data_IF_897517357604
#
_entry.id   IF_897517357604
#
_cell.length_a   1.000
_cell.length_b   1.000
_cell.length_c   1.000
_cell.angle_alpha   90.00
_cell.angle_beta   90.00
_cell.angle_gamma   90.00
#
_symmetry.space_group_name_H-M   'P 1'
#
loop_
_entity.id
_entity.type
_entity.pdbx_description
1 polymer ?
#
# COMPACT_ATOMS: atom_id res chain seq x y z
N UNK A 1 18.58 -5.68 17.66
CA UNK A 1 17.67 -5.79 17.54
C UNK A 1 16.76 -4.20 17.32
N UNK A 2 17.11 -3.63 16.24
CA UNK A 2 16.99 -2.39 16.14
C UNK A 2 15.07 -1.83 15.67
N UNK A 3 14.61 -1.65 16.82
CA UNK A 3 12.88 -1.64 17.04
C UNK A 3 13.20 -0.19 17.27
N UNK A 4 12.45 0.61 16.12
CA UNK A 4 11.93 2.02 15.69
C UNK A 4 11.77 2.41 14.88
N UNK A 5 11.74 2.04 13.87
CA UNK A 5 12.08 2.97 12.28
C UNK A 5 11.14 2.68 11.27
N UNK A 6 9.57 2.43 11.55
CA UNK A 6 8.67 1.81 10.40
C UNK A 6 7.52 3.06 10.86
N UNK A 7 7.65 3.27 12.35
CA UNK A 7 5.92 4.13 12.56
C UNK A 7 5.69 5.53 11.35
N UNK A 8 4.32 5.61 11.23
CA UNK A 8 4.31 6.14 10.35
C UNK A 8 3.56 7.42 10.95
N UNK A 9 4.40 8.76 11.46
CA UNK A 9 3.73 9.50 12.02
C UNK A 9 2.63 10.12 11.20
N UNK A 10 2.65 10.47 10.08
CA UNK A 10 1.59 10.96 8.79
C UNK A 10 1.11 10.00 7.44
N UNK A 11 0.13 9.76 7.59
CA UNK A 11 -0.04 9.26 6.15
C UNK A 11 -0.91 10.06 4.99
N UNK A 12 -0.71 9.91 3.76
CA UNK A 12 -1.34 10.78 2.68
C UNK A 12 -1.82 10.10 1.38
N UNK A 13 -2.39 9.39 1.16
CA UNK A 13 -2.19 8.84 -0.46
C UNK A 13 -2.07 9.79 -1.42
N UNK A 14 -1.08 9.21 -2.02
CA UNK A 14 -0.21 9.55 -3.73
C UNK A 14 -0.24 10.86 -3.55
N UNK A 15 1.09 11.50 -2.96
CA UNK A 15 1.59 12.87 -2.70
C UNK A 15 1.83 12.97 -4.07
N UNK A 16 1.94 14.41 -4.39
CA UNK A 16 2.55 15.00 -5.95
C UNK A 16 4.11 15.27 -5.77
N UNK A 17 4.40 14.51 -6.20
CA UNK A 17 5.80 14.02 -6.30
C UNK A 17 6.70 13.18 -6.71
N UNK A 18 7.76 13.13 -7.42
CA UNK A 18 8.97 12.26 -8.37
C UNK A 18 9.91 11.28 -7.48
N UNK A 19 9.55 10.82 -5.77
CA UNK A 19 10.56 9.96 -4.89
C UNK A 19 9.61 9.15 -3.97
N UNK A 20 8.72 9.84 -3.63
CA UNK A 20 8.30 9.38 -2.41
C UNK A 20 8.08 7.78 -2.19
N UNK A 21 7.94 6.81 -0.85
CA UNK A 21 7.06 5.67 -0.83
C UNK A 21 6.14 5.93 -1.19
N UNK A 22 5.00 4.44 -2.02
CA UNK A 22 4.10 4.56 -2.38
C UNK A 22 3.44 3.79 -1.66
N UNK A 23 1.49 3.88 -0.91
CA UNK A 23 1.20 2.74 -0.01
C UNK A 23 1.05 1.53 -1.24
N UNK A 24 1.61 0.17 -0.89
CA UNK A 24 1.34 -0.89 -2.15
C UNK A 24 -0.04 -1.76 -2.24
N UNK A 25 -1.03 -1.27 -0.77
CA UNK A 25 -2.13 -1.97 -0.83
C UNK A 25 -2.36 -3.42 0.32
N UNK A 26 -0.55 -3.52 0.38
CA UNK A 26 -0.61 -4.67 1.09
C UNK A 26 -0.69 -4.97 3.05
N UNK A 27 -1.92 -4.87 3.32
CA UNK A 27 -2.12 -4.68 4.79
C UNK A 27 -2.13 -5.86 5.53
N UNK A 28 -1.40 -5.70 6.65
CA UNK A 28 -1.42 -6.53 7.74
C UNK A 28 -2.36 -6.24 8.65
N UNK A 29 -3.20 -6.33 9.26
CA UNK A 29 -4.13 -5.67 10.24
C UNK A 29 -5.06 -6.82 11.51
N UNK A 30 -4.67 -5.88 12.49
CA UNK A 30 -5.32 -6.63 13.63
C UNK A 30 -7.01 -6.37 13.80
N UNK A 31 -7.74 -7.09 13.81
CA UNK A 31 -9.65 -6.71 13.59
C UNK A 31 -10.03 -5.72 14.28
N UNK A 32 -9.42 -4.78 15.31
CA UNK A 32 -9.60 -3.45 15.82
C UNK A 32 -9.70 -2.41 14.75
N UNK A 33 -8.95 -2.41 13.41
CA UNK A 33 -9.03 -1.82 12.48
C UNK A 33 -10.97 -1.32 12.24
N UNK A 34 -11.46 -2.19 12.17
CA UNK A 34 -12.87 -2.14 11.45
C UNK A 34 -13.45 -0.92 12.25
N UNK A 35 -13.10 -0.99 13.62
CA UNK A 35 -13.44 0.33 14.90
C UNK A 35 -13.70 2.15 14.31
N UNK A 36 -12.57 1.90 12.96
CA UNK A 36 -12.36 3.06 12.15
C UNK A 36 -13.28 3.37 10.94
N UNK A 37 -14.23 1.86 10.58
CA UNK A 37 -15.04 2.38 9.30
C UNK A 37 -16.38 2.26 10.12
N UNK A 38 -16.86 3.34 9.44
CA UNK A 38 -17.96 3.80 9.98
C UNK A 38 -19.34 3.32 9.38
N UNK A 39 -19.09 3.39 8.34
CA UNK A 39 -19.91 2.92 6.92
C UNK A 39 -19.20 2.44 5.69
N UNK A 40 -20.38 2.44 4.73
CA UNK A 40 -19.72 2.62 3.35
C UNK A 40 -19.12 3.29 2.59
N UNK A 41 -19.36 4.60 3.11
CA UNK A 41 -18.77 5.81 2.50
C UNK A 41 -17.63 6.39 2.89
N UNK A 42 -16.91 5.19 4.31
CA UNK A 42 -15.66 5.31 4.34
C UNK A 42 -14.51 4.75 3.53
N UNK A 43 -13.66 5.77 3.25
CA UNK A 43 -12.29 5.46 2.26
C UNK A 43 -11.50 4.91 3.24
N UNK A 44 -10.90 4.02 2.91
CA UNK A 44 -10.17 3.24 4.11
C UNK A 44 -8.64 4.16 4.08
N UNK A 45 -8.18 4.48 2.86
CA UNK A 45 -6.84 5.36 2.72
C UNK A 45 -7.05 6.47 3.23
N UNK A 46 -8.10 7.01 3.69
CA UNK A 46 -8.03 8.33 3.91
C UNK A 46 -8.75 8.50 5.87
N UNK A 47 -9.72 8.60 6.29
CA UNK A 47 -9.60 9.28 7.69
C UNK A 47 -9.43 8.09 8.47
N UNK A 48 -9.37 6.62 8.62
CA UNK A 48 -8.99 5.46 9.18
C UNK A 48 -7.40 5.61 8.74
N UNK A 49 -6.58 5.62 7.73
CA UNK A 49 -5.43 5.33 7.81
C UNK A 49 -4.74 6.89 8.72
N UNK A 50 -5.09 7.95 8.23
CA UNK A 50 -4.97 9.02 8.70
C UNK A 50 -4.91 8.92 10.38
N UNK A 51 -5.98 8.70 11.01
CA UNK A 51 -6.06 8.56 12.70
C UNK A 51 -5.18 6.93 13.00
N UNK A 52 -4.71 6.23 12.03
CA UNK A 52 -4.02 5.20 12.76
C UNK A 52 -2.28 5.69 12.71
N UNK A 53 -2.63 6.30 11.82
CA UNK A 53 -0.74 7.04 12.08
C UNK A 53 -0.79 8.06 13.21
N UNK A 54 -1.91 9.02 13.26
CA UNK A 54 -1.71 9.98 14.24
C UNK A 54 -1.79 9.56 15.52
N UNK A 55 -2.57 8.49 15.68
CA UNK A 55 -2.40 7.33 16.65
C UNK A 55 -0.85 6.20 17.17
N UNK A 56 0.03 7.16 16.41
CA UNK A 56 1.29 5.47 16.29
C UNK A 56 0.95 4.31 16.01
N UNK A 57 -0.10 4.08 15.68
CA UNK A 57 -0.50 2.68 15.49
C UNK A 57 -0.38 2.24 13.93
N UNK A 58 0.13 3.09 13.10
CA UNK A 58 0.70 3.29 11.77
C UNK A 58 1.95 2.88 11.53
N UNK A 59 2.68 2.00 10.78
CA UNK A 59 3.66 1.13 10.41
C UNK A 59 3.85 1.10 8.58
N UNK A 60 4.77 1.06 8.27
CA UNK A 60 5.18 1.03 6.71
C UNK A 60 6.44 -0.44 6.72
N UNK A 61 6.31 -1.08 6.11
CA UNK A 61 6.51 -2.21 5.39
C UNK A 61 7.37 -1.85 3.98
N UNK A 62 8.95 -1.67 3.83
CA UNK A 62 9.55 -1.13 2.79
C UNK A 62 9.67 -2.01 1.69
N UNK A 63 8.54 -2.50 0.95
CA UNK A 63 9.43 -3.70 -0.56
C UNK A 63 9.87 -3.07 -1.40
N UNK A 64 11.24 -3.41 -1.27
CA UNK A 64 12.36 -3.17 -2.40
C UNK A 64 11.23 -4.24 -4.16
N UNK A 65 10.73 -4.80 -3.78
CA UNK A 65 10.56 -5.76 -4.94
C UNK A 65 10.02 -5.27 -5.86
N UNK A 66 9.63 -6.51 -6.88
CA UNK A 66 8.69 -5.77 -8.12
C UNK A 66 7.22 -5.31 -7.33
N UNK A 67 6.64 -4.52 -7.72
CA UNK A 67 5.27 -3.95 -7.45
C UNK A 67 4.87 -3.00 -8.88
N UNK A 68 3.98 -3.43 -9.37
CA UNK A 68 2.98 -2.95 -10.51
C UNK A 68 1.48 -2.66 -10.24
N UNK A 69 1.23 -1.52 -10.25
CA UNK A 69 -0.76 -1.60 -9.88
C UNK A 69 -0.94 -1.77 -11.41
N UNK A 70 -2.45 -2.10 -11.69
CA UNK A 70 -2.98 -1.95 -13.12
C UNK A 70 -4.25 -1.13 -13.34
N UNK A 71 -3.55 0.31 -13.68
CA UNK A 71 -4.61 1.37 -13.13
C UNK A 71 -5.16 1.72 -14.95
N UNK A 72 -4.29 1.59 -15.54
CA UNK A 72 -4.29 2.40 -17.08
C UNK A 72 -4.27 1.17 -18.06
N UNK A 73 -5.01 1.04 -19.36
CA UNK A 73 -4.67 0.12 -20.19
C UNK A 73 -2.86 -0.02 -20.82
N UNK A 74 -2.25 0.87 -20.54
CA UNK A 74 -0.60 0.53 -21.02
C UNK A 74 -0.29 -0.09 -20.01
N UNK A 75 0.18 -0.54 -17.91
CA UNK A 75 -0.27 -1.15 -17.31
C UNK A 75 -0.81 -2.27 -17.66
N UNK A 76 -2.31 -2.81 -17.83
CA UNK A 76 -2.29 -4.38 -18.68
C UNK A 76 -1.73 -4.61 -19.38
N UNK A 77 -1.24 -4.20 -20.93
CA UNK A 77 -0.25 -4.53 -21.63
C UNK A 77 1.14 -5.06 -21.31
N UNK A 78 1.75 -3.80 -20.52
CA UNK A 78 3.05 -4.52 -19.79
C UNK A 78 2.84 -5.31 -19.12
N UNK A 79 1.66 -5.76 -17.64
CA UNK A 79 1.72 -6.98 -17.39
C UNK A 79 1.45 -8.14 -17.79
N UNK A 80 0.45 -8.36 -18.80
CA UNK A 80 0.01 -9.47 -19.83
C UNK A 80 1.55 -9.80 -20.69
N UNK A 81 2.89 -8.97 -21.03
CA UNK A 81 3.56 -9.03 -21.80
C UNK A 81 4.88 -10.04 -20.81
N UNK A 82 4.71 -9.40 -19.62
CA UNK A 82 5.71 -10.13 -18.32
C UNK A 82 5.07 -11.97 -18.15
N UNK A 83 3.71 -12.02 -18.32
CA UNK A 83 2.85 -12.89 -18.08
C UNK A 83 3.61 -13.92 -19.76
N UNK A 84 3.05 -13.46 -20.61
CA UNK A 84 3.26 -14.01 -21.74
C UNK A 84 4.83 -14.98 -22.02
N UNK A 85 5.77 -13.64 -21.76
CA UNK A 85 7.23 -14.05 -21.58
C UNK A 85 7.67 -15.08 -20.49
N UNK A 86 6.66 -15.39 -19.75
CA UNK A 86 7.02 -16.49 -18.46
C UNK A 86 8.17 -15.23 -17.14
N UNK A 87 8.40 -14.55 -18.05
CA UNK A 87 9.15 -13.09 -16.71
C UNK A 87 8.16 -12.35 -15.69
N UNK A 88 7.24 -12.53 -15.48
CA UNK A 88 5.97 -12.26 -14.22
C UNK A 88 6.62 -12.49 -13.15
N UNK A 89 7.43 -11.59 -11.92
CA UNK A 89 7.81 -11.66 -11.18
C UNK A 89 7.31 -12.56 -9.55
N UNK A 90 5.78 -11.51 -10.09
CA UNK A 90 4.75 -12.28 -9.15
C UNK A 90 4.33 -13.81 -9.23
N UNK A 91 4.56 -14.64 -9.83
CA UNK A 91 4.00 -15.51 -10.30
C UNK A 91 5.27 -16.83 -9.67
N UNK A 92 5.13 -17.03 -8.31
CA UNK A 92 5.83 -18.01 -7.58
C UNK A 92 5.50 -19.21 -6.80
N UNK A 93 4.73 -19.71 -7.72
CA UNK A 93 3.61 -20.73 -7.56
C UNK A 93 3.82 -22.14 -8.97
#
# INVERSE_FOLDING_TARGET
LEREQNKIATFKEKPQGDGAWVNGGFFILEPGVMDYIKDDHTSWEKEPLEELARSGMLAAYRHKGFWQPMDTLRDKMYLEDLWASGKAPWKIW
#
